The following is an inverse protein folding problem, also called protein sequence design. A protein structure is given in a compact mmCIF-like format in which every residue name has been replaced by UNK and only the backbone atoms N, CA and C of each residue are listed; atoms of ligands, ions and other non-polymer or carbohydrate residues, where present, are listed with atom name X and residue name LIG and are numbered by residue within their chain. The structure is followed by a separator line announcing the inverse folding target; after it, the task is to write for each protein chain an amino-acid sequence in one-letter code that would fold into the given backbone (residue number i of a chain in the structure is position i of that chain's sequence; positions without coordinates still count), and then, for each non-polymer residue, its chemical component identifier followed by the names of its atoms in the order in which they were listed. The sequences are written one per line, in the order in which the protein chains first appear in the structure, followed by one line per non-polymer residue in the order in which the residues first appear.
data_IF_997552164259
#
_entry.id   IF_997552164259
#
_cell.length_a   1.000
_cell.length_b   1.000
_cell.length_c   1.000
_cell.angle_alpha   90.00
_cell.angle_beta   90.00
_cell.angle_gamma   90.00
#
_symmetry.space_group_name_H-M   'P 1'
#
loop_
_entity.id
_entity.type
_entity.pdbx_description
1 polymer ?
#
# COMPACT_ATOMS: atom_id res chain seq x y z
N UNK A 1 -10.44 -8.62 3.88
CA UNK A 1 -9.89 -8.39 5.16
C UNK A 1 -8.05 -8.45 4.36
N UNK A 2 -7.85 -7.21 4.96
CA UNK A 2 -6.01 -7.13 3.80
C UNK A 2 -5.07 -7.59 5.07
N UNK A 3 -4.13 -7.73 4.90
CA UNK A 3 -2.95 -8.16 6.22
C UNK A 3 -1.98 -7.56 5.85
N UNK A 4 -1.05 -7.03 7.26
CA UNK A 4 0.11 -6.35 6.54
C UNK A 4 1.24 -7.71 6.23
N UNK A 5 2.25 -7.69 5.01
CA UNK A 5 3.28 -8.66 4.47
C UNK A 5 3.60 -8.98 5.25
N UNK A 6 4.45 -8.40 6.63
CA UNK A 6 4.75 -8.27 6.98
C UNK A 6 4.83 -8.94 8.26
N UNK A 7 3.91 -8.07 9.46
CA UNK A 7 3.65 -8.67 10.30
C UNK A 7 2.71 -9.19 10.79
N UNK A 8 1.66 -9.50 9.68
CA UNK A 8 0.61 -10.20 9.53
C UNK A 8 -0.50 -9.24 10.37
N UNK A 9 -0.41 -8.41 10.70
CA UNK A 9 -1.16 -7.67 11.53
C UNK A 9 -2.70 -6.99 10.54
N UNK A 10 -3.68 -7.17 10.96
CA UNK A 10 -5.23 -6.51 10.10
C UNK A 10 -4.92 -5.06 9.60
N UNK A 11 -5.10 -5.04 8.57
CA UNK A 11 -5.27 -4.00 7.60
C UNK A 11 -6.53 -3.48 7.34
N UNK A 12 -6.71 -2.09 6.94
CA UNK A 12 -8.21 -1.61 6.58
C UNK A 12 -8.71 -2.32 5.04
N UNK A 13 -9.37 -2.66 4.74
CA UNK A 13 -9.76 -3.14 3.63
C UNK A 13 -9.87 -2.19 2.51
N UNK A 14 -9.93 -1.00 2.97
CA UNK A 14 -9.83 0.25 1.98
C UNK A 14 -8.06 0.23 1.71
N UNK A 15 -7.42 -0.08 2.38
CA UNK A 15 -5.85 0.00 2.34
C UNK A 15 -5.33 -0.31 0.75
N UNK A 16 -4.39 1.10 0.40
CA UNK A 16 -3.86 1.21 -0.92
C UNK A 16 -2.42 0.36 -1.03
N UNK A 17 -1.83 -0.12 0.40
CA UNK A 17 -0.97 -0.55 0.44
C UNK A 17 -1.26 -2.15 1.55
N UNK A 18 -0.13 -3.42 1.08
CA UNK A 18 -0.12 -4.09 1.65
C UNK A 18 0.66 -4.33 2.99
N UNK A 19 0.79 -3.19 3.61
CA UNK A 19 1.77 -3.12 4.86
C UNK A 19 1.76 -1.94 5.81
N UNK A 20 1.66 -2.51 7.20
CA UNK A 20 1.16 -0.67 8.05
C UNK A 20 2.23 -0.24 8.29
N UNK A 21 1.82 1.02 8.74
CA UNK A 21 2.95 1.77 9.16
C UNK A 21 3.73 1.74 10.03
N UNK A 22 3.79 0.81 11.08
CA UNK A 22 5.08 0.38 11.48
C UNK A 22 6.04 -0.13 11.30
N UNK A 23 5.82 -1.24 10.42
CA UNK A 23 6.08 -1.97 9.65
C UNK A 23 7.06 -1.22 8.20
N UNK A 24 5.98 -0.69 7.41
CA UNK A 24 6.42 0.55 6.28
C UNK A 24 7.38 1.67 7.14
N UNK A 25 7.27 2.52 8.25
CA UNK A 25 7.83 3.17 8.87
C UNK A 25 9.70 2.43 9.01
N UNK A 26 9.22 1.78 9.63
CA UNK A 26 10.98 0.21 10.00
C UNK A 26 11.64 0.29 8.89
N UNK A 27 10.92 -0.09 7.42
CA UNK A 27 11.83 -0.81 6.09
C UNK A 27 12.13 0.56 5.79
N UNK A 28 11.82 1.80 5.11
CA UNK A 28 11.86 2.69 4.60
C UNK A 28 11.80 4.38 5.20
N UNK A 29 11.92 4.50 6.74
CA UNK A 29 11.75 5.63 7.41
C UNK A 29 10.53 6.35 6.76
N UNK A 30 10.31 7.51 8.33
CA UNK A 30 9.15 8.43 7.95
C UNK A 30 8.48 9.05 6.75
N UNK A 31 10.04 9.76 6.92
CA UNK A 31 9.52 10.42 5.33
C UNK A 31 9.14 9.36 3.80
N UNK A 32 10.12 8.51 3.67
CA UNK A 32 10.04 7.35 2.66
C UNK A 32 8.70 6.79 2.33
N UNK A 33 7.83 6.86 3.34
CA UNK A 33 6.76 5.86 4.19
C UNK A 33 5.96 6.83 3.60
N UNK A 34 5.40 8.39 4.08
CA UNK A 34 4.42 9.16 3.81
C UNK A 34 5.09 9.35 2.48
N UNK A 35 6.03 9.41 1.42
CA UNK A 35 5.69 9.45 0.17
C UNK A 35 4.88 8.49 -0.40
N UNK A 36 5.61 7.20 0.35
CA UNK A 36 5.02 5.97 -1.10
C UNK A 36 3.76 5.93 -0.56
N UNK A 37 3.06 6.46 0.79
CA UNK A 37 1.16 6.03 0.86
C UNK A 37 0.90 7.47 0.10
N UNK A 38 1.16 8.81 -0.28
CA UNK A 38 0.79 9.78 -0.93
C UNK A 38 0.80 9.30 -2.26
N UNK A 39 1.74 8.92 -2.95
CA UNK A 39 1.42 8.34 -4.33
C UNK A 39 0.79 7.24 -4.49
N UNK A 40 0.74 6.64 -3.10
CA UNK A 40 -0.53 5.65 -3.68
C UNK A 40 -1.66 5.87 -3.84
N UNK A 41 -2.30 6.56 -2.90
CA UNK A 41 -3.43 7.51 -2.77
C UNK A 41 -3.56 8.64 -4.24
N UNK A 42 -2.95 9.37 -4.33
CA UNK A 42 -2.89 10.24 -5.83
C UNK A 42 -2.78 9.23 -6.73
N UNK A 43 -2.24 7.80 -6.45
CA UNK A 43 -2.57 7.31 -7.93
C UNK A 43 -4.25 6.50 -7.93
N UNK A 44 -4.25 6.35 -6.43
CA UNK A 44 -6.04 5.44 -6.53
C UNK A 44 -6.77 6.44 -6.66
N UNK A 45 -6.77 7.64 -6.75
CA UNK A 45 -7.68 8.82 -7.14
C UNK A 45 -7.81 9.28 -8.50
N UNK A 46 -6.53 8.97 -9.06
CA UNK A 46 -6.11 8.91 -10.47
C UNK A 46 -6.40 7.85 -11.62
N UNK A 47 -6.96 6.51 -10.98
CA UNK A 47 -7.20 5.29 -11.61
C UNK A 47 -5.70 4.31 -11.97
N UNK A 48 -4.70 5.19 -11.66
CA UNK A 48 -3.76 4.46 -12.33
C UNK A 48 -3.00 3.80 -11.33
N UNK A 49 -4.03 3.05 -10.40
CA UNK A 49 -3.30 1.60 -9.92
C UNK A 49 -3.43 0.25 -10.39
N UNK A 50 -4.76 0.37 -11.57
CA UNK A 50 -4.66 -0.63 -12.59
C UNK A 50 -3.20 -0.68 -13.36
N UNK A 51 -2.42 -1.37 -13.16
CA UNK A 51 -1.20 -1.72 -13.85
C UNK A 51 -1.78 -3.17 -14.95
N UNK A 52 -2.71 -3.46 -15.24
CA UNK A 52 -3.23 -4.11 -16.29
C UNK A 52 -2.32 -5.44 -16.11
N UNK A 53 -1.84 -6.19 -15.17
CA UNK A 53 -1.26 -7.05 -15.13
C UNK A 53 -1.60 -8.14 -14.26
N UNK A 54 -2.78 -8.68 -14.72
CA UNK A 54 -3.60 -10.07 -15.02
C UNK A 54 -4.62 -10.28 -15.28
N UNK A 55 -5.20 -9.82 -16.55
CA UNK A 55 -5.97 -10.45 -17.38
C UNK A 55 -5.67 -11.75 -18.05
N UNK A 56 -6.13 -12.85 -17.33
CA UNK A 56 -5.94 -14.29 -17.93
C UNK A 56 -6.80 -14.00 -18.23
N UNK A 57 -7.22 -14.19 -19.63
CA UNK A 57 -8.42 -14.91 -20.36
C UNK A 57 -8.70 -16.48 -19.93
#
# INVERSE_FOLDING_TARGET
MKKCIYCKCQLHDGSLIDFCERCGVKVWGQKMFNAIVKQMEEAGERGDLDQGGNAKR
#
